data_IF_754882495134
#
_entry.id   IF_754882495134
#
_cell.length_a   1.000
_cell.length_b   1.000
_cell.length_c   1.000
_cell.angle_alpha   90.00
_cell.angle_beta   90.00
_cell.angle_gamma   90.00
#
_symmetry.space_group_name_H-M   'P 1'
#
loop_
_entity.id
_entity.type
_entity.pdbx_description
1 polymer ?
#
# COMPACT_ATOMS: atom_id res chain seq x y z
N UNK A 1 7.53 -24.15 -49.68
CA UNK A 1 7.63 -23.01 -48.32
C UNK A 1 7.91 -23.76 -47.01
N UNK A 2 8.60 -23.20 -46.11
CA UNK A 2 8.61 -24.24 -44.80
C UNK A 2 7.32 -24.26 -44.29
N UNK A 3 7.57 -25.13 -43.81
CA UNK A 3 6.02 -26.01 -43.02
C UNK A 3 6.10 -25.43 -41.46
N UNK A 4 5.32 -24.02 -41.62
CA UNK A 4 5.76 -23.64 -40.17
C UNK A 4 4.87 -24.00 -39.29
N UNK A 5 4.32 -25.43 -39.12
CA UNK A 5 3.87 -25.70 -38.01
C UNK A 5 3.04 -25.51 -36.91
N UNK A 6 2.47 -24.05 -36.86
CA UNK A 6 2.21 -23.80 -34.99
C UNK A 6 0.86 -24.93 -34.69
N UNK A 7 1.27 -24.60 -33.43
CA UNK A 7 -0.25 -25.37 -32.54
C UNK A 7 -1.14 -24.17 -31.78
N UNK A 8 -2.26 -24.32 -32.55
CA UNK A 8 -3.09 -23.38 -32.25
C UNK A 8 -3.29 -23.56 -30.35
N UNK A 9 -3.54 -22.63 -29.41
CA UNK A 9 -3.43 -22.39 -28.39
C UNK A 9 -5.13 -22.94 -27.87
N UNK A 10 -5.83 -23.60 -27.05
CA UNK A 10 -6.93 -23.69 -26.95
C UNK A 10 -6.93 -22.55 -25.89
N UNK A 11 -7.60 -21.46 -25.56
CA UNK A 11 -8.25 -20.35 -24.61
C UNK A 11 -8.59 -21.48 -23.13
N UNK A 12 -9.58 -22.34 -23.49
CA UNK A 12 -9.93 -23.00 -22.69
C UNK A 12 -9.33 -24.28 -21.56
N UNK A 13 -8.31 -24.33 -22.21
CA UNK A 13 -7.90 -25.93 -21.44
C UNK A 13 -6.08 -25.86 -21.39
N UNK A 14 -5.69 -24.82 -22.58
CA UNK A 14 -3.93 -24.92 -22.20
C UNK A 14 -3.66 -22.95 -22.04
N UNK A 15 -4.41 -22.41 -21.22
CA UNK A 15 -4.47 -21.10 -20.90
C UNK A 15 -5.17 -21.04 -18.94
N UNK A 16 -4.06 -20.89 -18.40
CA UNK A 16 -4.40 -20.27 -17.13
C UNK A 16 -3.90 -18.86 -16.55
N UNK A 17 -4.98 -18.38 -16.34
CA UNK A 17 -4.77 -16.67 -15.26
C UNK A 17 -4.57 -17.19 -13.86
N UNK A 18 -3.65 -16.67 -13.39
CA UNK A 18 -3.61 -16.86 -11.88
C UNK A 18 -2.75 -15.81 -11.59
N UNK A 19 -3.39 -14.96 -10.21
CA UNK A 19 -3.10 -13.70 -9.33
C UNK A 19 -2.44 -14.44 -8.14
N UNK A 20 -1.22 -13.72 -8.30
CA UNK A 20 -0.39 -14.44 -7.41
C UNK A 20 -0.28 -12.45 -6.06
N UNK A 21 -0.28 -13.15 -4.80
CA UNK A 21 0.15 -12.23 -4.13
C UNK A 21 1.10 -12.34 -3.49
N UNK A 22 2.19 -11.09 -3.31
CA UNK A 22 3.75 -10.79 -2.47
C UNK A 22 3.54 -9.78 -1.91
N UNK A 23 4.04 -10.34 -0.66
CA UNK A 23 4.05 -9.48 0.74
C UNK A 23 5.43 -9.61 1.39
N UNK A 24 5.47 -8.01 1.43
CA UNK A 24 6.81 -7.70 1.67
C UNK A 24 6.42 -6.54 3.81
N UNK A 25 7.15 -6.63 4.58
CA UNK A 25 7.12 -5.95 5.85
C UNK A 25 7.89 -4.91 5.82
N UNK A 26 7.00 -3.53 5.56
CA UNK A 26 7.74 -1.99 5.80
C UNK A 26 7.77 -1.72 7.50
N UNK A 27 8.83 -1.65 8.09
CA UNK A 27 9.04 -1.15 8.98
C UNK A 27 9.60 0.22 9.23
N UNK A 28 8.52 1.00 9.29
CA UNK A 28 9.17 2.72 9.45
C UNK A 28 9.04 2.95 10.84
N UNK A 29 10.45 3.05 11.01
CA UNK A 29 11.08 3.19 12.41
C UNK A 29 10.69 4.80 12.95
N UNK A 30 10.41 5.33 14.07
CA UNK A 30 10.33 6.64 14.65
C UNK A 30 11.90 7.13 14.56
N UNK A 31 12.80 6.76 14.43
CA UNK A 31 13.94 7.80 14.02
C UNK A 31 14.11 7.91 12.81
N UNK A 32 13.69 7.64 11.91
CA UNK A 32 13.35 8.38 10.59
C UNK A 32 12.19 9.43 10.75
N UNK A 33 11.28 9.11 11.38
CA UNK A 33 10.47 10.34 11.98
C UNK A 33 11.25 11.20 12.59
N UNK A 34 11.69 10.84 12.90
CA UNK A 34 11.88 12.00 14.65
C UNK A 34 13.94 11.71 14.94
N UNK A 35 14.60 13.03 14.35
CA UNK A 35 15.80 12.68 15.25
C UNK A 35 16.89 12.19 14.50
N UNK A 36 16.59 11.62 13.66
CA UNK A 36 18.05 11.17 12.95
C UNK A 36 18.96 11.86 11.74
N UNK A 37 18.48 12.87 11.52
CA UNK A 37 19.22 13.96 10.19
C UNK A 37 19.22 15.17 10.74
N UNK A 38 19.60 15.73 12.09
CA UNK A 38 19.67 17.15 12.42
C UNK A 38 19.17 17.19 13.70
N UNK A 39 18.96 18.44 13.80
CA UNK A 39 18.40 18.71 15.19
C UNK A 39 16.69 18.77 15.16
N UNK A 40 16.06 18.17 15.84
CA UNK A 40 14.42 18.68 16.52
C UNK A 40 14.04 20.08 16.26
N UNK A 41 12.70 20.37 15.47
CA UNK A 41 11.93 19.91 14.70
C UNK A 41 12.76 19.78 13.56
N UNK A 42 13.38 20.35 12.68
CA UNK A 42 14.17 20.23 11.56
C UNK A 42 14.92 19.05 10.85
N UNK A 43 14.81 18.52 11.17
CA UNK A 43 16.12 17.20 10.29
C UNK A 43 15.46 17.56 9.03
N UNK A 44 16.60 17.16 8.28
CA UNK A 44 17.20 17.45 6.83
C UNK A 44 16.36 16.68 5.82
N UNK A 45 15.44 15.60 6.59
CA UNK A 45 14.68 14.93 5.78
C UNK A 45 12.98 15.01 5.56
N UNK A 46 13.00 16.35 6.59
CA UNK A 46 11.58 16.80 6.51
C UNK A 46 11.59 18.26 6.16
N UNK A 47 10.78 17.98 4.80
CA UNK A 47 10.77 18.97 3.99
C UNK A 47 8.75 19.72 4.83
N UNK A 48 8.88 21.09 4.53
CA UNK A 48 8.12 21.67 5.21
C UNK A 48 8.06 22.37 3.59
N UNK A 49 6.64 22.91 3.15
CA UNK A 49 6.33 23.31 2.18
C UNK A 49 5.81 25.08 2.47
N UNK A 50 6.40 26.12 1.42
CA UNK A 50 5.73 27.37 2.02
C UNK A 50 4.01 27.45 2.00
N UNK A 51 3.54 26.87 1.10
CA UNK A 51 2.10 26.60 1.23
C UNK A 51 1.58 26.22 2.61
N UNK A 52 2.72 25.90 3.05
CA UNK A 52 1.78 25.43 4.68
C UNK A 52 0.81 24.13 4.76
N UNK A 53 0.57 23.13 3.99
CA UNK A 53 -0.78 22.19 4.02
C UNK A 53 -0.31 21.00 4.39
N UNK A 54 1.08 20.55 4.34
CA UNK A 54 1.33 19.12 4.65
C UNK A 54 2.68 19.33 4.81
N UNK A 55 3.18 18.44 5.56
CA UNK A 55 5.18 18.20 5.50
C UNK A 55 5.49 16.81 5.12
N UNK A 56 6.25 16.84 4.22
CA UNK A 56 6.82 15.34 3.89
C UNK A 56 7.81 15.01 5.09
N UNK A 57 8.23 13.11 4.94
CA UNK A 57 8.83 12.53 5.55
C UNK A 57 9.61 11.68 4.19
N UNK A 58 10.94 11.96 4.26
CA UNK A 58 11.61 11.48 3.59
C UNK A 58 13.17 10.24 4.73
N UNK A 59 13.67 9.47 3.55
CA UNK A 59 14.46 8.53 3.90
C UNK A 59 15.39 9.27 4.38
N UNK A 60 15.84 9.58 3.49
CA UNK A 60 17.37 10.37 3.97
C UNK A 60 17.18 12.11 3.50
N UNK A 61 18.26 13.31 3.73
CA UNK A 61 17.71 14.47 3.28
C UNK A 61 16.95 14.99 2.08
N UNK A 62 16.08 15.74 2.07
CA UNK A 62 15.38 15.77 1.20
C UNK A 62 15.60 16.11 -0.15
N UNK A 63 17.31 16.83 0.02
CA UNK A 63 18.16 17.21 -0.93
C UNK A 63 18.84 16.19 -2.12
N UNK A 64 18.64 15.31 -1.12
CA UNK A 64 19.79 14.05 -1.88
C UNK A 64 19.05 13.28 -3.03
N UNK A 65 19.68 13.52 -3.97
CA UNK A 65 19.21 12.55 -4.95
C UNK A 65 18.97 11.09 -4.86
N UNK A 66 19.25 10.51 -3.32
CA UNK A 66 19.26 9.12 -3.49
C UNK A 66 17.97 9.33 -2.45
N UNK A 67 17.41 10.31 -2.34
CA UNK A 67 15.97 10.87 -1.24
C UNK A 67 14.71 9.72 -1.85
N UNK A 68 14.01 9.24 -1.19
CA UNK A 68 12.97 8.58 -1.25
C UNK A 68 12.11 9.32 -0.10
N UNK A 69 10.66 9.31 -1.00
CA UNK A 69 9.29 10.09 -0.01
C UNK A 69 8.75 8.78 0.02
N UNK A 70 8.57 8.82 2.10
CA UNK A 70 8.21 7.80 2.37
C UNK A 70 6.27 8.11 2.39
N UNK A 71 6.36 9.38 3.41
CA UNK A 71 5.02 9.68 3.91
C UNK A 71 4.79 11.05 3.62
N UNK A 72 3.67 11.76 3.70
CA UNK A 72 3.51 12.97 3.92
C UNK A 72 2.38 12.90 4.67
N UNK A 73 2.21 14.24 5.92
CA UNK A 73 1.61 14.65 7.16
C UNK A 73 0.84 15.44 6.84
N UNK A 74 -0.78 15.87 7.55
CA UNK A 74 -1.16 16.77 7.29
C UNK A 74 -2.15 16.18 9.06
N UNK A 75 -3.02 17.70 9.25
CA UNK A 75 -3.60 17.81 10.14
C UNK A 75 -5.40 18.68 9.58
N UNK A 76 -6.19 18.39 9.90
CA UNK A 76 -7.66 18.89 9.61
C UNK A 76 -8.29 18.35 10.73
N UNK A 77 -9.58 19.47 10.40
CA UNK A 77 -11.23 19.42 11.59
C UNK A 77 -11.73 19.81 10.80
N UNK A 78 -13.30 19.11 10.90
CA UNK A 78 -14.21 19.45 10.17
C UNK A 78 -15.04 21.63 10.11
N UNK A 79 -15.46 21.62 9.45
CA UNK A 79 -16.12 22.62 9.15
C UNK A 79 -16.93 23.00 11.00
N UNK A 80 -17.86 22.02 11.12
CA UNK A 80 -18.83 21.93 12.31
C UNK A 80 -18.05 21.73 13.68
N UNK A 81 -16.52 21.44 13.49
CA UNK A 81 -15.68 21.18 14.67
C UNK A 81 -16.05 22.27 15.63
N UNK A 82 -15.95 22.13 17.20
CA UNK A 82 -15.40 23.25 17.90
C UNK A 82 -13.90 23.73 17.96
N UNK A 83 -13.17 23.33 16.76
CA UNK A 83 -11.97 23.68 17.06
C UNK A 83 -12.37 24.87 15.37
N UNK A 84 -13.05 25.26 14.76
CA UNK A 84 -13.52 25.21 13.51
C UNK A 84 -13.56 27.02 13.39
N UNK A 85 -13.11 28.04 14.49
CA UNK A 85 -12.88 29.03 14.65
C UNK A 85 -11.98 29.83 13.64
N UNK A 86 -12.55 31.00 13.27
CA UNK A 86 -11.71 31.86 12.20
C UNK A 86 -10.96 32.28 13.10
N UNK A 87 -10.54 33.03 14.50
CA UNK A 87 -9.41 33.06 15.04
C UNK A 87 -8.38 32.49 15.23
N UNK A 88 -8.56 30.96 14.38
CA UNK A 88 -7.42 30.19 14.63
C UNK A 88 -6.37 29.93 13.57
N UNK A 89 -5.05 29.74 13.95
CA UNK A 89 -4.40 29.95 13.17
C UNK A 89 -4.35 28.97 11.89
N UNK A 90 -4.38 28.86 10.59
CA UNK A 90 -4.40 28.07 9.39
C UNK A 90 -5.64 27.88 8.95
N UNK A 91 -6.95 28.26 10.23
CA UNK A 91 -7.93 28.07 10.23
C UNK A 91 -8.97 26.87 8.67
N UNK A 92 -8.76 27.99 7.97
CA UNK A 92 -9.58 27.71 6.42
C UNK A 92 -8.29 26.63 5.55
N UNK A 93 -7.06 26.58 5.80
CA UNK A 93 -6.60 26.04 5.60
C UNK A 93 -6.67 24.34 6.22
N UNK A 94 -6.85 24.33 7.30
CA UNK A 94 -7.09 23.05 8.31
C UNK A 94 -8.62 22.28 8.14
N UNK A 95 -9.27 23.35 7.50
CA UNK A 95 -10.97 22.08 7.40
C UNK A 95 -10.89 22.20 5.94
N UNK A 96 -10.26 22.64 4.70
CA UNK A 96 -9.61 22.52 3.88
C UNK A 96 -8.82 21.02 3.01
N UNK A 97 -8.19 20.95 4.26
CA UNK A 97 -7.37 19.66 4.12
C UNK A 97 -8.56 18.86 4.96
N UNK A 98 -8.74 18.95 5.97
CA UNK A 98 -10.16 17.73 6.48
C UNK A 98 -10.92 17.75 5.30
N UNK A 99 -11.89 18.54 4.46
CA UNK A 99 -12.91 18.17 3.66
C UNK A 99 -12.55 17.74 2.27
N UNK A 100 -10.73 17.76 1.92
CA UNK A 100 -10.15 17.47 0.84
C UNK A 100 -10.42 15.58 0.28
N UNK A 101 -9.30 15.51 1.74
CA UNK A 101 -9.47 13.76 2.05
C UNK A 101 -10.88 12.95 2.63
N UNK A 102 -11.57 13.71 2.95
CA UNK A 102 -13.08 13.18 3.53
C UNK A 102 -13.60 12.79 1.94
N UNK A 103 -13.79 13.97 0.90
CA UNK A 103 -14.13 13.69 -0.14
C UNK A 103 -13.38 12.74 -0.94
N UNK A 104 -12.30 12.76 -1.42
CA UNK A 104 -11.15 12.28 -2.02
C UNK A 104 -11.48 10.50 -1.49
N UNK A 105 -11.71 10.33 0.18
CA UNK A 105 -11.72 8.39 0.37
C UNK A 105 -13.19 8.58 0.61
N UNK A 106 -13.85 9.14 0.79
CA UNK A 106 -15.47 8.92 1.54
C UNK A 106 -16.66 9.17 0.61
N UNK A 107 -16.61 10.25 -0.34
CA UNK A 107 -17.27 10.95 -1.24
C UNK A 107 -18.30 11.72 -0.52
N UNK A 108 -19.38 11.51 -1.18
CA UNK A 108 -20.39 12.03 -0.66
C UNK A 108 -21.96 11.71 -0.27
N UNK A 109 -22.45 12.31 1.01
CA UNK A 109 -23.87 11.28 1.25
C UNK A 109 -24.60 11.53 0.45
N UNK A 110 -25.11 10.37 0.00
CA UNK A 110 -26.42 10.69 -1.07
C UNK A 110 -27.81 11.31 -0.82
N UNK A 111 -27.96 11.43 0.47
CA UNK A 111 -29.22 12.14 0.60
C UNK A 111 -28.86 13.42 1.09
N UNK A 112 -27.72 14.46 1.53
CA UNK A 112 -27.39 15.48 1.66
C UNK A 112 -26.67 16.52 0.43
N UNK A 113 -25.67 15.72 -0.40
CA UNK A 113 -24.58 16.56 -1.08
C UNK A 113 -23.69 16.84 -0.37
N UNK A 114 -23.54 16.81 0.79
CA UNK A 114 -22.94 16.74 2.03
C UNK A 114 -21.28 15.98 1.78
N UNK A 115 -20.41 16.59 1.90
CA UNK A 115 -19.02 15.34 2.24
C UNK A 115 -19.17 14.66 3.62
N UNK A 116 -19.49 13.66 3.41
CA UNK A 116 -19.14 12.47 4.10
C UNK A 116 -17.55 12.50 5.34
N UNK A 117 -18.12 13.01 6.90
CA UNK A 117 -17.37 13.26 8.28
C UNK A 117 -16.67 11.82 8.30
N UNK A 118 -15.30 11.42 8.85
CA UNK A 118 -14.83 10.24 9.05
C UNK A 118 -15.50 9.79 10.41
N UNK A 119 -15.36 8.42 10.34
CA UNK A 119 -16.29 7.76 11.76
C UNK A 119 -15.25 7.19 12.32
N UNK A 120 -15.75 6.70 13.33
CA UNK A 120 -14.68 5.76 14.42
C UNK A 120 -15.32 4.18 14.05
N UNK A 121 -16.14 3.97 13.68
CA UNK A 121 -16.76 2.38 13.25
C UNK A 121 -16.92 3.04 11.74
N UNK A 122 -17.15 1.78 10.82
CA UNK A 122 -17.69 1.46 9.48
C UNK A 122 -19.03 1.67 9.27
N UNK A 123 -19.92 2.27 9.98
CA UNK A 123 -21.47 2.53 9.87
C UNK A 123 -21.72 3.60 8.80
N UNK A 124 -20.68 4.62 8.84
CA UNK A 124 -21.53 5.88 8.12
C UNK A 124 -22.75 6.30 8.28
N UNK A 125 -23.27 6.33 9.51
CA UNK A 125 -24.37 6.70 9.90
C UNK A 125 -24.49 8.15 10.48
N UNK A 126 -22.90 8.91 10.41
CA UNK A 126 -22.78 9.95 11.20
C UNK A 126 -22.85 10.11 12.88
N UNK A 127 -22.46 8.62 13.49
CA UNK A 127 -22.60 8.82 14.40
C UNK A 127 -21.18 8.65 15.04
N UNK A 128 -20.82 8.81 15.89
CA UNK A 128 -19.20 8.82 16.49
C UNK A 128 -17.74 9.23 15.56
N UNK A 129 -18.06 10.94 14.82
CA UNK A 129 -17.21 11.06 14.24
C UNK A 129 -15.83 11.89 14.65
N UNK A 130 -15.15 11.82 13.55
CA UNK A 130 -13.89 12.32 13.65
C UNK A 130 -13.84 13.73 13.24
N UNK A 131 -14.11 14.69 14.14
CA UNK A 131 -14.44 16.25 14.13
C UNK A 131 -12.92 16.72 13.73
N UNK A 132 -11.65 15.80 14.32
CA UNK A 132 -10.73 16.02 14.04
C UNK A 132 -9.49 15.14 13.96
N UNK A 133 -8.64 15.60 13.26
CA UNK A 133 -7.61 13.94 12.53
C UNK A 133 -6.45 14.35 12.24
N UNK A 134 -5.47 13.93 12.36
CA UNK A 134 -4.28 13.64 11.51
C UNK A 134 -3.98 12.71 10.59
N UNK A 135 -3.64 12.83 9.51
CA UNK A 135 -3.40 12.07 8.22
C UNK A 135 -2.29 11.93 7.73
N UNK A 136 -2.36 10.70 7.39
CA UNK A 136 -0.53 10.27 7.27
C UNK A 136 -0.80 9.55 5.78
N UNK A 137 -0.01 9.85 4.96
CA UNK A 137 -0.45 9.38 3.40
C UNK A 137 1.03 9.03 2.92
N UNK A 138 1.04 7.64 2.62
CA UNK A 138 1.96 6.69 2.12
C UNK A 138 1.65 6.75 1.46
N UNK A 139 3.38 6.86 0.59
CA UNK A 139 3.77 7.16 -0.91
C UNK A 139 3.51 5.26 -1.48
N UNK A 140 3.58 5.64 -2.42
CA UNK A 140 3.01 4.22 -3.73
C UNK A 140 4.40 3.64 -3.38
N UNK A 141 5.64 4.33 -3.43
CA UNK A 141 6.86 3.14 -3.15
C UNK A 141 6.60 2.30 -2.47
N UNK A 142 5.73 2.41 -1.13
CA UNK A 142 6.01 1.54 0.13
C UNK A 142 4.51 0.60 -0.28
N UNK A 143 3.81 1.36 0.07
CA UNK A 143 2.17 0.66 -0.52
C UNK A 143 1.78 -0.44 -1.63
N UNK A 144 2.84 0.54 -2.91
CA UNK A 144 2.71 -0.51 -3.74
C UNK A 144 1.17 -0.51 -4.46
N UNK A 145 0.66 -1.57 -4.60
CA UNK A 145 -0.62 -1.74 -4.91
C UNK A 145 -1.99 -1.43 -3.66
N UNK A 146 -1.97 -2.10 -2.48
CA UNK A 146 -2.51 -1.73 -1.44
C UNK A 146 -1.70 -2.57 0.28
N UNK A 147 -2.15 -1.44 1.04
CA UNK A 147 -1.65 -1.76 2.41
C UNK A 147 -2.54 -3.46 2.48
N UNK A 148 -1.74 -4.56 3.21
CA UNK A 148 -2.43 -5.78 3.39
C UNK A 148 -3.26 -6.10 4.64
N UNK A 149 -4.60 -6.04 4.28
CA UNK A 149 -5.19 -6.24 5.53
C UNK A 149 -5.12 -7.03 6.71
N UNK A 150 -5.02 -6.35 7.93
CA UNK A 150 -4.93 -6.94 9.19
C UNK A 150 -3.17 -7.00 9.24
N UNK A 151 -2.46 -6.21 8.87
CA UNK A 151 -1.39 -6.09 8.94
C UNK A 151 -0.65 -4.45 9.22
N UNK A 152 -1.78 -3.89 9.68
CA UNK A 152 -1.03 -2.14 9.74
C UNK A 152 -0.94 -2.13 11.51
N UNK A 153 -0.31 -1.46 12.01
CA UNK A 153 0.08 -1.33 13.36
C UNK A 153 0.99 0.20 13.58
N UNK A 154 0.74 0.58 14.14
CA UNK A 154 0.94 2.11 14.27
C UNK A 154 0.92 2.52 15.83
N UNK A 155 2.58 2.36 16.13
CA UNK A 155 2.50 2.62 18.09
C UNK A 155 2.66 4.57 17.83
N UNK A 156 1.57 5.35 18.84
CA UNK A 156 1.37 6.48 19.39
C UNK A 156 1.78 6.72 20.85
N UNK A 157 2.98 7.52 20.92
CA UNK A 157 3.37 7.95 22.49
C UNK A 157 2.00 8.63 23.36
N UNK A 158 1.72 8.29 24.04
CA UNK A 158 0.60 9.37 24.73
C UNK A 158 0.90 9.50 26.30
N UNK A 159 2.24 10.01 26.80
CA UNK A 159 2.70 10.33 27.71
C UNK A 159 2.52 11.65 27.74
N UNK A 160 2.19 12.36 28.83
CA UNK A 160 2.00 13.41 29.49
C UNK A 160 3.06 14.60 29.72
N UNK A 161 4.06 13.93 29.55
CA UNK A 161 5.31 14.71 29.40
C UNK A 161 5.86 14.63 28.32
N UNK A 162 6.33 16.30 27.14
CA UNK A 162 7.41 16.12 25.90
C UNK A 162 8.41 15.34 26.21
N UNK A 163 9.12 15.60 26.81
CA UNK A 163 10.77 14.64 26.95
C UNK A 163 10.91 13.00 26.47
N UNK A 164 9.27 12.63 27.29
CA UNK A 164 9.14 10.88 27.74
C UNK A 164 7.88 10.74 26.97
N UNK A 165 7.76 11.07 25.61
CA UNK A 165 6.58 10.76 24.90
C UNK A 165 6.09 9.60 24.87
N UNK A 166 7.12 8.25 24.94
CA UNK A 166 6.72 6.76 25.20
C UNK A 166 7.21 6.24 26.44
N UNK A 167 7.10 6.52 27.09
CA UNK A 167 7.28 6.28 28.41
C UNK A 167 6.17 5.23 28.75
N UNK A 168 5.41 4.93 29.84
CA UNK A 168 4.53 3.29 30.24
C UNK A 168 2.69 3.82 29.26
N UNK A 169 3.07 4.65 28.23
CA UNK A 169 2.21 5.06 27.77
C UNK A 169 2.03 5.25 26.31
N UNK A 170 2.38 3.72 25.61
CA UNK A 170 2.29 3.58 24.30
C UNK A 170 1.26 3.02 23.49
N UNK A 171 -0.07 3.45 22.82
CA UNK A 171 -1.02 3.38 22.04
C UNK A 171 -0.49 2.28 20.94
N UNK A 172 -1.20 1.01 20.85
CA UNK A 172 -0.76 0.38 19.04
C UNK A 172 -1.80 0.35 18.60
N UNK A 173 -2.07 1.41 17.50
CA UNK A 173 -3.26 1.34 16.34
C UNK A 173 -3.06 0.15 15.64
N UNK A 174 -4.27 -0.56 15.19
CA UNK A 174 -3.69 -2.11 14.41
C UNK A 174 -5.90 -2.35 13.80
N UNK A 175 -5.45 -2.73 12.47
CA UNK A 175 -6.47 -2.92 12.20
C UNK A 175 -6.77 -4.49 12.37
N UNK A 176 -7.00 -5.18 13.57
CA UNK A 176 -7.03 -6.13 14.01
C UNK A 176 -8.46 -7.03 13.90
N UNK A 177 -9.13 -6.10 13.29
CA UNK A 177 -10.86 -6.75 12.89
C UNK A 177 -10.89 -6.94 11.19
N UNK A 178 -9.63 -6.42 10.76
CA UNK A 178 -9.91 -6.38 9.31
C UNK A 178 -9.23 -7.96 8.83
N UNK A 179 -10.12 -8.46 7.50
CA UNK A 179 -10.04 -9.60 7.20
C UNK A 179 -9.84 -9.24 5.83
N UNK A 180 -9.19 -10.43 4.87
CA UNK A 180 -9.16 -10.48 3.83
C UNK A 180 -10.48 -11.04 3.08
N UNK A 181 -11.12 -12.08 3.54
CA UNK A 181 -12.32 -12.04 3.43
C UNK A 181 -13.78 -11.15 2.76
N UNK A 182 -13.31 -9.74 3.39
CA UNK A 182 -14.25 -9.14 4.07
C UNK A 182 -14.58 -8.86 4.92
N UNK A 183 -14.33 -9.27 5.99
CA UNK A 183 -14.62 -9.10 7.21
C UNK A 183 -14.15 -7.93 8.06
N UNK A 184 -15.04 -6.87 8.87
CA UNK A 184 -14.30 -6.39 9.60
C UNK A 184 -13.76 -4.95 8.83
N UNK A 185 -14.02 -4.89 6.87
CA UNK A 185 -14.41 -3.81 6.39
C UNK A 185 -15.22 -3.40 6.17
N UNK A 186 -14.82 -1.71 5.05
CA UNK A 186 -16.26 -1.21 4.47
C UNK A 186 -15.57 -1.06 3.25
N UNK A 187 -16.22 -0.94 1.92
CA UNK A 187 -15.76 0.10 0.76
C UNK A 187 -16.60 1.21 0.70
N UNK A 188 -15.63 2.35 -0.15
CA UNK A 188 -16.20 3.49 -0.33
C UNK A 188 -15.18 3.87 -1.68
N UNK A 189 -15.16 5.55 -2.12
CA UNK A 189 -14.39 5.47 -3.17
C UNK A 189 -13.33 5.21 -2.73
N UNK A 190 -12.00 5.66 -2.00
CA UNK A 190 -11.18 5.84 -1.54
C UNK A 190 -10.44 3.88 -1.51
N UNK A 191 -11.59 3.27 -1.69
CA UNK A 191 -11.32 1.99 -1.79
C UNK A 191 -11.81 1.09 -0.16
N UNK A 192 -11.00 -0.22 -0.03
CA UNK A 192 -11.32 -0.76 1.25
C UNK A 192 -10.98 0.10 2.30
N UNK A 193 -11.34 0.04 3.76
CA UNK A 193 -10.89 0.72 4.64
C UNK A 193 -11.66 -0.13 6.17
N UNK A 194 -10.48 -0.24 6.97
CA UNK A 194 -10.93 -0.87 8.10
C UNK A 194 -10.75 0.51 9.38
N UNK A 195 -10.93 -0.08 10.78
CA UNK A 195 -10.99 0.66 12.24
C UNK A 195 -9.59 0.60 12.62
N UNK A 196 -9.28 1.60 13.22
CA UNK A 196 -8.28 1.19 13.72
C UNK A 196 -8.43 1.13 15.02
N UNK A 197 -7.89 0.36 16.06
CA UNK A 197 -8.02 -0.04 17.72
C UNK A 197 -6.73 -0.18 18.67
N UNK A 198 -6.86 0.04 19.46
CA UNK A 198 -5.78 -0.02 20.90
C UNK A 198 -5.93 -1.33 20.96
N UNK A 199 -6.46 -2.73 20.77
CA UNK A 199 -6.18 -3.56 21.16
C UNK A 199 -6.34 -4.73 20.19
N UNK A 200 -5.48 -6.06 20.22
CA UNK A 200 -5.26 -7.19 19.56
C UNK A 200 -6.60 -8.01 19.19
N UNK A 201 -7.66 -8.31 19.72
CA UNK A 201 -8.95 -8.51 19.87
C UNK A 201 -9.91 -7.00 20.76
N UNK A 202 -10.16 -6.40 19.65
CA UNK A 202 -11.14 -5.72 20.22
C UNK A 202 -12.84 -6.38 20.60
N UNK A 203 -13.38 -6.19 21.32
CA UNK A 203 -14.95 -6.42 21.73
C UNK A 203 -15.78 -5.38 20.85
N UNK A 204 -17.04 -5.80 20.72
CA UNK A 204 -17.97 -5.07 19.57
C UNK A 204 -18.59 -3.83 20.20
N UNK A 205 -17.82 -3.27 21.49
CA UNK A 205 -18.05 -1.42 21.23
C UNK A 205 -17.08 -0.94 22.15
N UNK A 206 -15.92 -1.63 21.33
CA UNK A 206 -14.30 -1.09 22.10
C UNK A 206 -14.11 -0.06 20.63
N UNK A 207 -13.65 1.20 21.51
CA UNK A 207 -13.40 2.81 20.59
C UNK A 207 -12.46 2.44 19.43
N UNK A 208 -12.84 2.61 18.33
CA UNK A 208 -11.83 2.91 17.61
C UNK A 208 -11.63 3.81 17.56
N UNK A 209 -9.94 4.34 16.88
CA UNK A 209 -9.30 5.55 17.32
C UNK A 209 -8.31 6.01 15.75
N UNK A 210 -8.96 5.78 14.98
CA UNK A 210 -8.82 6.07 13.59
C UNK A 210 -9.52 5.12 12.15
N UNK A 211 -9.06 5.50 11.36
CA UNK A 211 -9.27 4.26 9.54
C UNK A 211 -7.78 4.02 9.28
N UNK A 212 -7.74 3.16 8.46
CA UNK A 212 -7.06 3.22 7.29
C UNK A 212 -7.37 2.77 6.22
N UNK A 213 -7.61 3.21 4.81
CA UNK A 213 -7.73 2.90 3.72
C UNK A 213 -6.52 2.09 3.22
N UNK A 214 -6.91 1.01 2.32
CA UNK A 214 -5.17 0.26 1.96
C UNK A 214 -4.94 0.48 0.91
N UNK A 215 -6.12 0.63 -0.70
CA UNK A 215 -5.64 1.28 -1.79
C UNK A 215 -5.68 2.46 -1.92
N UNK A 216 -5.92 3.44 -0.92
CA UNK A 216 -5.43 4.88 -1.03
C UNK A 216 -3.58 4.78 -0.50
N UNK A 217 -3.98 4.04 0.60
CA UNK A 217 -2.47 3.79 1.54
C UNK A 217 -2.33 5.12 2.20
N UNK A 218 -3.59 5.78 2.70
CA UNK A 218 -3.82 6.84 3.86
C UNK A 218 -4.44 6.19 5.00
N UNK A 219 -3.78 6.63 6.07
CA UNK A 219 -4.43 6.30 7.71
C UNK A 219 -4.51 7.50 8.18
N UNK A 220 -5.74 7.62 8.84
CA UNK A 220 -6.51 9.12 9.59
C UNK A 220 -6.87 8.68 10.54
N UNK A 221 -6.06 8.83 11.51
CA UNK A 221 -5.63 9.09 13.08
C UNK A 221 -6.82 10.04 13.92
N UNK A 222 -7.44 9.61 14.40
CA UNK A 222 -8.45 10.59 15.37
C UNK A 222 -7.68 11.53 16.19
N UNK A 223 -8.10 12.46 16.59
CA UNK A 223 -7.16 13.76 17.56
C UNK A 223 -7.67 12.59 19.18
N UNK A 224 -8.81 11.93 19.03
CA UNK A 224 -9.28 11.14 20.63
C UNK A 224 -7.69 10.37 20.95
N UNK A 225 -7.10 10.00 19.75
CA UNK A 225 -5.94 8.90 20.83
C UNK A 225 -5.50 9.53 21.81
N UNK A 226 -5.22 10.90 22.06
CA UNK A 226 -4.27 11.73 23.11
C UNK A 226 -5.17 12.54 23.83
N UNK A 227 -6.46 11.68 23.97
CA UNK A 227 -7.54 11.84 25.24
C UNK A 227 -7.29 10.63 26.83
N UNK A 228 -6.70 10.91 27.40
CA UNK A 228 -6.52 10.28 28.77
C UNK A 228 -7.79 9.71 28.72
N UNK A 229 -8.01 8.00 28.06
CA UNK A 229 -9.09 7.21 29.14
C UNK A 229 -10.47 6.83 27.93
N UNK A 230 -11.01 5.81 28.58
CA UNK A 230 -11.79 5.04 28.28
C UNK A 230 -13.38 5.79 29.41
N UNK A 231 -14.24 6.53 28.41
CA UNK A 231 -15.49 7.17 28.66
C UNK A 231 -15.55 8.39 29.55
N UNK A 232 -16.74 9.40 28.95
CA UNK A 232 -16.96 10.69 29.21
C UNK A 232 -15.47 11.91 29.14
N UNK A 233 -15.99 12.82 28.29
CA UNK A 233 -15.72 13.89 28.08
C UNK A 233 -13.95 14.14 28.74
N UNK A 234 -12.98 13.43 28.67
CA UNK A 234 -11.53 13.43 29.03
C UNK A 234 -10.79 14.33 28.18
N UNK A 235 -9.61 14.86 29.44
CA UNK A 235 -9.05 15.56 29.11
C UNK A 235 -7.83 15.51 28.36
N UNK A 236 -7.40 16.03 27.16
CA UNK A 236 -6.23 15.61 26.66
C UNK A 236 -4.64 15.53 27.59
N UNK A 237 -4.16 14.86 26.53
CA UNK A 237 -2.69 15.52 27.15
C UNK A 237 -2.32 16.55 27.24
N UNK A 238 -1.27 16.77 28.85
CA UNK A 238 -1.16 18.58 28.53
C UNK A 238 -0.13 18.58 28.22
N UNK A 239 0.72 18.35 27.74
CA UNK A 239 1.80 18.78 26.92
C UNK A 239 2.05 17.59 25.82
N UNK A 240 1.07 17.86 25.07
CA UNK A 240 1.10 17.17 23.28
C UNK A 240 1.88 17.97 22.65
N UNK A 241 2.30 19.27 22.28
CA UNK A 241 3.30 20.11 22.11
C UNK A 241 4.13 20.71 22.67
N UNK A 242 5.25 21.12 22.58
CA UNK A 242 6.52 22.24 23.03
C UNK A 242 6.50 23.08 22.03
N UNK A 243 5.73 24.19 21.89
CA UNK A 243 5.87 25.44 20.76
C UNK A 243 7.34 26.07 21.06
N UNK A 244 8.79 26.18 20.46
CA UNK A 244 9.51 27.12 20.82
C UNK A 244 10.74 26.42 21.49
N UNK A 245 11.63 26.94 21.42
CA UNK A 245 13.29 26.33 21.78
C UNK A 245 12.97 26.43 23.68
N UNK A 246 14.29 26.57 24.34
CA UNK A 246 14.77 26.46 25.89
C UNK A 246 12.95 27.73 26.55
N UNK A 247 12.21 27.61 27.65
CA UNK A 247 11.04 28.34 28.17
C UNK A 247 10.03 27.85 27.09
N UNK A 248 9.80 27.70 25.95
CA UNK A 248 8.10 27.35 25.10
C UNK A 248 7.65 26.45 25.43
N UNK A 249 6.22 26.87 24.85
CA UNK A 249 4.60 27.10 25.45
C UNK A 249 4.30 25.52 25.39
N UNK A 250 3.93 24.31 26.58
CA UNK A 250 3.37 23.27 25.74
C UNK A 250 1.71 23.83 25.87
N UNK A 251 1.95 23.01 25.10
CA UNK A 251 0.35 22.78 24.23
C UNK A 251 -0.48 21.40 24.40
N UNK A 252 -1.29 21.28 24.85
CA UNK A 252 -2.28 20.10 24.61
C UNK A 252 -2.71 20.30 22.86
N UNK A 253 -3.38 18.87 22.87
CA UNK A 253 -3.56 18.72 21.04
C UNK A 253 -4.64 19.40 20.64
N UNK A 254 -5.93 20.24 21.44
CA UNK A 254 -7.10 20.90 20.95
C UNK A 254 -6.23 22.45 20.73
N UNK A 255 -5.47 22.75 21.89
CA UNK A 255 -4.15 24.28 21.72
C UNK A 255 -3.81 23.82 20.47
N UNK A 256 -2.79 23.07 20.34
CA UNK A 256 -2.12 23.00 18.97
C UNK A 256 -2.52 23.33 17.67
N UNK A 257 -3.72 22.18 17.94
CA UNK A 257 -4.97 22.35 16.56
C UNK A 257 -5.74 23.65 16.14
N UNK A 258 -5.71 24.73 17.17
CA UNK A 258 -5.86 26.02 17.19
C UNK A 258 -4.75 26.61 16.98
N UNK A 259 -3.74 26.81 17.79
CA UNK A 259 -3.22 28.33 17.58
C UNK A 259 -1.65 27.77 16.84
N UNK A 260 -1.18 26.30 16.40
CA UNK A 260 -0.20 25.80 15.92
C UNK A 260 -0.05 26.14 14.01
N UNK A 261 0.57 26.20 13.67
CA UNK A 261 0.78 25.84 12.29
C UNK A 261 0.89 24.78 11.95
N UNK A 262 0.12 24.45 10.86
CA UNK A 262 -0.05 23.11 10.54
C UNK A 262 1.54 21.71 10.66
N UNK A 263 2.78 22.80 10.23
CA UNK A 263 3.45 22.28 10.18
C UNK A 263 4.21 21.63 11.76
N UNK A 264 4.09 22.80 12.41
CA UNK A 264 3.92 22.58 14.15
C UNK A 264 3.00 21.31 14.53
N UNK A 265 1.66 20.89 14.18
CA UNK A 265 1.19 20.08 14.64
C UNK A 265 1.68 18.52 14.23
N UNK A 266 2.12 18.33 12.52
CA UNK A 266 2.89 17.79 12.41
C UNK A 266 4.13 17.36 12.89
N UNK A 267 4.99 18.36 13.00
CA UNK A 267 6.18 18.25 14.48
C UNK A 267 5.40 17.38 15.78
N UNK A 268 4.56 17.73 15.85
CA UNK A 268 4.08 17.21 17.71
C UNK A 268 3.84 16.07 17.56
N UNK A 269 3.27 15.49 16.44
CA UNK A 269 2.76 14.17 15.65
C UNK A 269 3.56 13.45 15.80
N UNK A 270 4.83 13.31 14.99
CA UNK A 270 6.39 12.99 14.24
C UNK A 270 6.92 12.38 15.58
N UNK A 271 6.49 13.11 17.17
CA UNK A 271 7.64 13.25 17.94
C UNK A 271 7.12 12.21 18.73
N UNK A 272 5.86 11.99 18.84
CA UNK A 272 5.29 11.01 19.25
C UNK A 272 4.93 9.80 18.24
N UNK A 273 5.14 9.49 17.28
CA UNK A 273 5.35 8.12 16.29
C UNK A 273 6.26 7.22 16.98
N UNK A 274 6.16 6.45 17.43
CA UNK A 274 7.51 5.41 17.51
C UNK A 274 7.57 4.70 16.45
N UNK A 275 6.65 3.93 15.70
CA UNK A 275 6.83 2.77 14.80
C UNK A 275 5.66 3.13 13.80
N UNK A 276 5.60 2.76 12.83
CA UNK A 276 4.64 2.33 12.08
C UNK A 276 5.16 0.92 11.21
N UNK A 277 4.44 -0.01 11.39
CA UNK A 277 4.82 -1.29 10.47
C UNK A 277 3.27 -1.75 9.82
N UNK A 278 3.42 -2.34 8.61
CA UNK A 278 2.41 -2.70 7.58
C UNK A 278 3.46 -3.89 6.63
N UNK A 279 1.70 -4.78 6.13
CA UNK A 279 2.92 -5.25 4.30
C UNK A 279 2.17 -4.82 3.21
N UNK A 280 2.78 -4.64 2.99
CA UNK A 280 2.15 -4.02 1.11
C UNK A 280 1.87 -5.59 0.71
N UNK A 281 0.96 -5.44 -0.41
CA UNK A 281 0.46 -6.32 -1.20
C UNK A 281 1.22 -5.67 -2.88
N UNK A 282 1.93 -6.70 -3.61
CA UNK A 282 1.23 -6.04 -4.96
C UNK A 282 1.00 -8.01 -5.68
N UNK A 283 0.08 -7.41 -6.53
CA UNK A 283 -0.37 -8.37 -7.28
C UNK A 283 0.32 -8.49 -8.57
N UNK A 284 0.53 -9.51 -9.26
CA UNK A 284 0.94 -10.06 -10.10
C UNK A 284 0.44 -10.96 -10.86
N UNK A 285 -0.35 -10.59 -11.70
CA UNK A 285 -1.03 -11.15 -13.02
C UNK A 285 -0.33 -12.16 -13.85
N UNK A 286 0.36 -13.41 -13.42
CA UNK A 286 0.63 -14.27 -14.76
C UNK A 286 -0.73 -14.78 -15.61
N UNK A 287 -0.33 -14.86 -16.60
CA UNK A 287 -0.68 -15.96 -17.42
C UNK A 287 0.34 -16.87 -17.66
N UNK A 288 -0.51 -18.39 -17.56
CA UNK A 288 -0.06 -19.51 -17.99
C UNK A 288 -0.22 -20.57 -18.82
N UNK A 289 0.49 -20.43 -19.81
CA UNK A 289 0.51 -20.98 -21.07
C UNK A 289 1.09 -22.38 -21.14
N UNK A 290 0.03 -23.80 -21.45
CA UNK A 290 0.53 -24.85 -21.50
C UNK A 290 1.07 -25.21 -22.94
N UNK A 291 1.63 -25.07 -23.56
CA UNK A 291 2.41 -25.64 -24.45
C UNK A 291 2.56 -27.11 -24.77
N UNK A 292 1.47 -27.93 -25.26
CA UNK A 292 1.40 -29.13 -25.22
C UNK A 292 1.74 -29.41 -26.77
N UNK A 293 3.00 -30.75 -27.27
CA UNK A 293 3.35 -30.83 -28.49
C UNK A 293 3.24 -32.34 -28.34
N UNK A 294 1.79 -32.77 -29.11
CA UNK A 294 1.28 -34.22 -28.96
C UNK A 294 2.47 -35.20 -29.40
N UNK A 295 2.28 -36.53 -29.27
CA UNK A 295 3.33 -36.98 -30.36
C UNK A 295 3.44 -37.48 -31.58
N UNK A 296 2.52 -36.52 -32.56
CA UNK A 296 2.34 -37.08 -33.88
C UNK A 296 2.99 -35.77 -34.54
N UNK A 297 3.09 -34.85 -33.38
CA UNK A 297 3.23 -33.65 -33.84
C UNK A 297 5.13 -33.21 -33.47
N UNK A 298 5.73 -32.12 -34.24
CA UNK A 298 6.93 -31.14 -33.61
C UNK A 298 8.12 -32.48 -33.12
N UNK A 299 8.41 -34.03 -33.95
CA UNK A 299 9.07 -34.66 -33.95
C UNK A 299 10.13 -34.73 -34.93
N UNK A 300 10.71 -33.34 -35.74
CA UNK A 300 11.63 -32.77 -36.37
C UNK A 300 11.73 -31.40 -36.33
N UNK A 301 13.33 -31.01 -37.04
CA UNK A 301 13.52 -29.67 -36.40
C UNK A 301 13.68 -28.89 -38.06
N UNK A 302 13.74 -28.05 -38.13
CA UNK A 302 14.07 -26.81 -39.13
C UNK A 302 15.24 -26.58 -38.84
N UNK A 303 16.32 -27.00 -38.18
CA UNK A 303 18.04 -26.61 -37.75
C UNK A 303 18.53 -27.40 -39.18
N UNK A 304 19.64 -26.60 -39.86
CA UNK A 304 20.29 -26.81 -40.93
C UNK A 304 21.19 -28.40 -40.65
N UNK A 305 21.36 -28.73 -39.30
CA UNK A 305 21.99 -30.04 -39.33
C UNK A 305 20.91 -31.29 -39.27
N UNK A 306 19.70 -31.14 -39.88
CA UNK A 306 18.55 -32.12 -39.78
C UNK A 306 18.43 -32.01 -41.17
N UNK A 307 19.14 -31.25 -41.86
CA UNK A 307 19.07 -31.46 -43.81
C UNK A 307 19.84 -32.47 -44.67
N UNK A 308 19.75 -33.33 -45.37
CA UNK A 308 21.00 -33.89 -46.18
C UNK A 308 20.00 -33.85 -47.63
N UNK A 309 20.96 -33.23 -48.03
CA UNK A 309 20.37 -32.68 -49.70
C UNK A 309 19.04 -31.96 -49.21
N UNK A 310 17.91 -31.92 -49.94
CA UNK A 310 16.73 -31.51 -50.05
C UNK A 310 15.43 -31.94 -49.33
N UNK A 311 16.29 -32.55 -48.12
CA UNK A 311 14.94 -33.73 -47.90
C UNK A 311 15.76 -33.80 -46.09
N UNK A 312 14.85 -33.47 -45.28
CA UNK A 312 14.74 -33.16 -43.72
C UNK A 312 15.12 -35.02 -43.39
N UNK A 313 16.37 -35.06 -42.83
CA UNK A 313 16.82 -36.08 -42.02
C UNK A 313 16.57 -36.44 -40.92
N UNK A 314 15.17 -37.28 -40.24
CA UNK A 314 14.53 -37.24 -39.02
C UNK A 314 15.09 -38.46 -38.07
N UNK A 315 15.56 -39.49 -39.18
CA UNK A 315 16.41 -40.50 -38.72
C UNK A 315 18.02 -41.06 -39.27
N UNK A 316 18.45 -42.04 -38.18
CA UNK A 316 19.81 -41.96 -38.70
C UNK A 316 19.83 -43.34 -39.67
N UNK A 317 18.90 -44.78 -39.03
CA UNK A 317 18.87 -45.58 -39.83
C UNK A 317 16.87 -45.61 -40.09
N UNK A 318 16.24 -45.90 -41.48
CA UNK A 318 15.10 -46.16 -41.43
C UNK A 318 14.39 -46.99 -40.46
N UNK A 319 14.71 -47.62 -39.77
CA UNK A 319 14.22 -48.40 -38.18
C UNK A 319 13.72 -47.51 -37.18
N UNK A 320 14.75 -45.90 -36.92
CA UNK A 320 14.52 -45.26 -35.72
C UNK A 320 13.36 -44.58 -35.37
N UNK A 321 12.92 -44.36 -34.43
CA UNK A 321 11.96 -43.50 -34.41
C UNK A 321 12.89 -41.64 -34.80
N UNK A 322 11.90 -40.89 -34.89
CA UNK A 322 12.25 -39.36 -35.17
C UNK A 322 12.41 -39.02 -33.75
N UNK A 323 13.72 -38.30 -33.61
CA UNK A 323 13.57 -37.32 -32.44
C UNK A 323 14.49 -35.99 -32.64
N UNK A 324 13.57 -35.11 -31.80
CA UNK A 324 13.92 -33.50 -31.83
C UNK A 324 14.20 -33.09 -30.56
N UNK A 325 14.81 -32.21 -30.67
CA UNK A 325 14.86 -31.31 -28.77
C UNK A 325 14.12 -29.72 -29.30
N UNK A 326 13.43 -29.99 -28.16
CA UNK A 326 12.84 -28.50 -28.06
C UNK A 326 13.39 -27.20 -26.79
N UNK A 327 14.14 -26.38 -27.77
CA UNK A 327 15.08 -25.57 -26.20
C UNK A 327 14.36 -24.13 -26.47
N UNK A 328 13.22 -23.92 -27.34
CA UNK A 328 12.89 -22.59 -27.06
C UNK A 328 11.34 -22.43 -27.81
N UNK A 329 10.17 -21.95 -27.07
CA UNK A 329 9.12 -21.82 -27.57
C UNK A 329 8.52 -20.05 -27.63
N UNK A 330 8.38 -20.38 -28.86
CA UNK A 330 7.51 -18.82 -28.97
C UNK A 330 6.02 -18.70 -28.94
N UNK A 331 5.74 -17.12 -28.74
CA UNK A 331 4.11 -17.47 -28.78
C UNK A 331 3.96 -15.81 -30.20
N UNK A 332 3.08 -16.66 -30.93
CA UNK A 332 2.66 -15.58 -32.39
C UNK A 332 1.82 -15.26 -31.72
N UNK A 333 1.03 -14.02 -32.69
CA UNK A 333 -0.70 -13.52 -32.51
C UNK A 333 -0.93 -13.38 -33.59
N UNK A 334 -2.38 -13.52 -34.42
CA UNK A 334 -2.88 -14.02 -35.57
C UNK A 334 -2.32 -13.55 -36.79
N UNK A 335 -1.46 -12.54 -37.21
CA UNK A 335 -0.97 -11.94 -38.29
C UNK A 335 0.59 -12.62 -38.36
N UNK A 336 0.92 -13.83 -37.33
CA UNK A 336 2.00 -14.40 -37.40
C UNK A 336 3.55 -13.45 -36.91
N UNK A 337 2.87 -12.29 -35.87
CA UNK A 337 4.28 -11.41 -35.38
C UNK A 337 4.40 -12.00 -34.09
N UNK A 338 6.14 -12.16 -33.75
CA UNK A 338 5.79 -13.19 -32.00
C UNK A 338 5.89 -12.16 -31.07
N UNK A 339 5.10 -12.41 -30.56
CA UNK A 339 5.07 -12.02 -29.01
C UNK A 339 5.40 -12.10 -27.96
N UNK A 340 6.13 -13.10 -27.58
CA UNK A 340 6.75 -13.65 -26.24
C UNK A 340 7.81 -14.96 -26.85
N UNK A 341 8.63 -15.06 -26.11
CA UNK A 341 9.80 -15.64 -26.41
C UNK A 341 10.02 -16.43 -25.05
N UNK A 342 9.88 -18.18 -24.82
CA UNK A 342 10.53 -18.74 -23.90
C UNK A 342 11.73 -19.53 -23.69
N UNK A 343 12.66 -19.36 -23.41
CA UNK A 343 14.00 -20.31 -23.32
C UNK A 343 13.95 -21.27 -22.36
N UNK A 344 14.31 -22.65 -22.70
CA UNK A 344 14.41 -23.61 -21.66
C UNK A 344 16.30 -23.50 -21.16
N UNK A 345 15.95 -23.88 -19.75
CA UNK A 345 17.36 -24.33 -19.59
C UNK A 345 18.25 -25.40 -20.26
N UNK A 346 17.46 -26.74 -20.66
CA UNK A 346 18.33 -27.35 -21.51
C UNK A 346 17.73 -27.90 -22.93
N UNK A 347 17.95 -28.59 -23.11
CA UNK A 347 17.15 -29.00 -24.54
C UNK A 347 16.38 -30.22 -24.01
N UNK A 348 14.62 -30.15 -24.56
CA UNK A 348 13.92 -31.28 -24.35
C UNK A 348 13.94 -32.28 -25.18
N UNK A 349 14.03 -33.71 -25.26
CA UNK A 349 13.62 -34.61 -26.24
C UNK A 349 12.74 -35.12 -26.35
N UNK A 350 11.96 -35.27 -27.41
CA UNK A 350 10.88 -35.38 -27.90
C UNK A 350 11.12 -36.20 -29.32
N UNK A 351 10.35 -37.41 -28.86
CA UNK A 351 10.05 -38.23 -29.76
C UNK A 351 8.19 -39.14 -30.22
N UNK A 352 8.28 -40.08 -30.37
CA UNK A 352 6.94 -40.23 -31.13
C UNK A 352 6.55 -40.82 -30.15
N UNK A 353 6.90 -41.37 -28.89
CA UNK A 353 6.76 -42.45 -27.71
C UNK A 353 5.75 -41.72 -26.75
N UNK A 354 6.56 -40.43 -26.45
CA UNK A 354 5.95 -39.18 -25.63
C UNK A 354 5.13 -37.96 -26.04
N UNK A 355 4.63 -37.29 -25.10
CA UNK A 355 3.85 -36.34 -25.32
C UNK A 355 4.54 -35.41 -24.65
N UNK A 356 4.90 -34.25 -25.04
CA UNK A 356 5.59 -33.06 -24.20
C UNK A 356 4.94 -31.63 -23.87
N UNK A 357 4.26 -31.37 -22.76
CA UNK A 357 3.86 -30.45 -21.87
C UNK A 357 4.97 -29.06 -21.38
N UNK A 358 5.07 -28.62 -22.08
CA UNK A 358 6.07 -27.40 -21.46
C UNK A 358 4.98 -26.12 -20.67
N UNK A 359 4.63 -25.86 -19.70
CA UNK A 359 4.26 -25.06 -18.39
C UNK A 359 5.16 -23.65 -18.72
N UNK A 360 4.71 -22.71 -19.78
CA UNK A 360 5.15 -21.11 -20.11
C UNK A 360 4.47 -20.22 -19.04
N UNK A 361 5.49 -19.39 -18.32
CA UNK A 361 4.72 -18.13 -17.08
C UNK A 361 4.73 -16.84 -18.05
N UNK A 362 3.94 -15.89 -17.77
CA UNK A 362 4.19 -14.67 -18.70
C UNK A 362 3.63 -13.75 -17.64
N UNK A 363 4.58 -13.08 -16.95
CA UNK A 363 4.05 -12.33 -15.57
C UNK A 363 4.35 -10.93 -16.33
N UNK A 364 3.16 -9.92 -16.07
CA UNK A 364 2.92 -8.71 -16.16
C UNK A 364 2.57 -7.63 -15.17
#
# INVERSE_FOLDING_TARGET
>A
MPVRSFEPINPATDVAITRTFLHEVLPLTGTIVSGTYGTWPNGNNIKNYTHGMFQSVYDYPYLSSSSNHIFDLTVGFADKSVLSSSTNTQNAKKINMYTQHAQVLLGYSSSANQVRLFENDLRLDQVGKMASVFIVDFSRLLCKDEIKKNSFSMQIGTGSVWKTPFGSKVKTLQDSLARVNGAGVNNVDGGDYAVLYDKANPGPNEKGYGVVFYQAGIAVISCSVFQNGLSGAKAPIANFYKEGKKGGVYKNVRQTLQSSSISGACDALRHRIKNISFNNTTEINSTVYFCRAPVNKFNYSSNPTYVTGSKIRVKNVASDNPVAYVTTVGLYNSQNELLAVAKLSEPLKKSVDNELTVRVRLDY
#
